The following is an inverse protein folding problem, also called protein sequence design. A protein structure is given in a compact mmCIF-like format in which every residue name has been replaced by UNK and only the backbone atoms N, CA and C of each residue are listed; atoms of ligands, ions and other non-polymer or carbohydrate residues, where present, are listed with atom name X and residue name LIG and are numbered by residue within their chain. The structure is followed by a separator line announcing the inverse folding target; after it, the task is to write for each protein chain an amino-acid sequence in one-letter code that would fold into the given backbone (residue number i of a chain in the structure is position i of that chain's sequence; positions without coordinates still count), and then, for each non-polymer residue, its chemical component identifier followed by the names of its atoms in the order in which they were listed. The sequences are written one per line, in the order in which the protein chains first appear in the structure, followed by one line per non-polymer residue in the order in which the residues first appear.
data_IF_470484079964
#
_entry.id   IF_470484079964
#
_cell.length_a   1.000
_cell.length_b   1.000
_cell.length_c   1.000
_cell.angle_alpha   90.00
_cell.angle_beta   90.00
_cell.angle_gamma   90.00
#
_symmetry.space_group_name_H-M   'P 1'
#
loop_
_entity.id
_entity.type
_entity.pdbx_description
1 polymer ?
#
# COMPACT_ATOMS: atom_id res chain seq x y z
N UNK A 1 1.56 -8.64 -8.34
CA UNK A 1 1.91 -8.79 -6.39
C UNK A 1 1.85 -7.03 -6.54
N UNK A 2 1.40 -6.84 -5.13
CA UNK A 2 0.70 -5.31 -5.16
C UNK A 2 2.36 -4.87 -4.58
N UNK A 3 2.67 -3.71 -5.10
CA UNK A 3 3.70 -2.59 -5.78
C UNK A 3 4.33 -2.13 -3.41
N UNK A 4 5.18 -1.17 -3.90
CA UNK A 4 5.97 -1.39 -2.67
C UNK A 4 5.27 0.51 -2.01
N UNK A 5 4.45 1.09 -2.54
CA UNK A 5 3.85 1.88 -2.10
C UNK A 5 2.48 2.20 -1.78
N UNK A 6 1.37 1.25 -0.98
CA UNK A 6 0.43 0.97 -0.48
C UNK A 6 0.36 1.30 0.74
N UNK A 7 -0.57 1.98 1.03
CA UNK A 7 -1.66 2.64 2.32
C UNK A 7 -2.63 1.68 2.85
N UNK A 8 -3.44 1.81 4.10
CA UNK A 8 -4.37 1.64 4.02
C UNK A 8 -5.75 2.27 3.66
N UNK A 9 -5.48 3.18 3.17
CA UNK A 9 -6.68 4.26 2.23
C UNK A 9 -6.64 3.74 0.56
N UNK A 10 -5.21 3.60 0.15
CA UNK A 10 -5.05 3.23 -1.27
C UNK A 10 -5.93 1.36 -1.03
N UNK A 11 -5.53 0.77 0.27
CA UNK A 11 -5.74 -0.85 -0.39
C UNK A 11 -7.18 -0.88 -0.14
N UNK A 12 -7.65 -0.02 0.68
CA UNK A 12 -9.33 0.02 1.09
C UNK A 12 -9.75 0.20 -0.65
N UNK A 13 -9.61 1.17 -1.30
CA UNK A 13 -10.09 1.37 -2.22
C UNK A 13 -10.18 0.35 -3.06
N UNK A 14 -8.70 0.78 -3.99
CA UNK A 14 -8.34 0.10 -4.74
C UNK A 14 -8.12 -1.33 -5.21
N UNK A 15 -8.13 -2.35 -4.27
CA UNK A 15 -8.08 -3.79 -3.80
C UNK A 15 -9.46 -3.93 -3.02
N UNK A 16 -9.68 -3.81 -1.76
CA UNK A 16 -10.61 -4.36 -1.49
C UNK A 16 -12.05 -3.93 -2.12
N UNK A 17 -12.69 -2.82 -2.09
CA UNK A 17 -13.96 -2.49 -2.88
C UNK A 17 -13.98 -2.40 -4.57
N UNK A 18 -12.47 -2.24 -5.28
CA UNK A 18 -12.77 -3.15 -6.64
C UNK A 18 -12.71 -4.71 -6.46
N UNK A 19 -12.27 -4.93 -5.97
CA UNK A 19 -12.47 -6.77 -5.92
C UNK A 19 -14.01 -7.40 -5.69
N UNK A 20 -14.35 -6.60 -4.38
CA UNK A 20 -16.03 -7.07 -4.06
C UNK A 20 -16.61 -6.55 -5.11
N UNK A 21 -16.48 -5.36 -6.00
CA UNK A 21 -16.97 -5.10 -7.11
C UNK A 21 -16.98 -5.91 -8.69
N UNK A 22 -15.82 -6.74 -8.49
CA UNK A 22 -15.82 -7.72 -9.11
C UNK A 22 -16.46 -8.97 -8.99
N UNK A 23 -16.51 -9.24 -7.67
CA UNK A 23 -17.07 -10.46 -7.25
C UNK A 23 -18.24 -10.59 -7.50
N UNK A 24 -19.00 -9.05 -7.17
CA UNK A 24 -20.25 -9.07 -7.73
C UNK A 24 -21.09 -9.28 -9.01
N UNK A 25 -19.87 -8.30 -10.17
CA UNK A 25 -20.18 -8.79 -11.49
C UNK A 25 -20.12 -10.13 -11.78
N UNK A 26 -18.61 -10.77 -11.36
CA UNK A 26 -18.63 -12.23 -11.29
C UNK A 26 -19.83 -13.42 -11.04
N UNK A 27 -20.18 -13.15 -9.82
CA UNK A 27 -21.48 -13.78 -9.58
C UNK A 27 -22.57 -13.81 -10.80
N UNK A 28 -22.87 -12.52 -10.79
CA UNK A 28 -23.83 -12.22 -12.12
C UNK A 28 -23.99 -12.98 -13.41
N UNK A 29 -22.71 -12.62 -13.91
CA UNK A 29 -22.23 -13.23 -14.84
C UNK A 29 -22.11 -14.75 -14.85
N UNK A 30 -21.58 -15.47 -13.70
CA UNK A 30 -21.82 -16.79 -13.60
C UNK A 30 -23.16 -17.48 -13.67
N UNK A 31 -24.02 -16.91 -12.79
CA UNK A 31 -25.61 -17.26 -12.64
C UNK A 31 -25.93 -17.08 -14.29
N UNK A 32 -26.00 -16.45 -15.13
CA UNK A 32 -26.15 -16.61 -16.38
C UNK A 32 -25.37 -17.85 -17.55
N UNK A 33 -24.46 -18.19 -16.79
CA UNK A 33 -23.37 -19.35 -17.33
C UNK A 33 -22.37 -18.44 -18.39
N UNK A 34 -22.13 -17.25 -18.13
CA UNK A 34 -20.88 -16.23 -18.44
C UNK A 34 -20.02 -16.63 -17.80
N UNK A 35 -18.35 -17.21 -17.77
CA UNK A 35 -17.79 -17.87 -17.62
C UNK A 35 -16.11 -16.89 -17.89
N UNK A 36 -16.16 -15.92 -18.53
CA UNK A 36 -15.15 -15.09 -19.44
C UNK A 36 -13.97 -14.43 -17.90
N UNK A 37 -14.30 -14.94 -17.09
CA UNK A 37 -13.64 -14.27 -15.97
C UNK A 37 -12.66 -15.58 -15.49
N UNK A 38 -12.71 -17.07 -16.18
CA UNK A 38 -12.09 -17.64 -16.00
C UNK A 38 -11.85 -18.76 -17.40
N UNK A 39 -10.80 -18.20 -18.09
CA UNK A 39 -10.06 -18.68 -19.58
C UNK A 39 -10.56 -20.43 -19.48
N UNK A 40 -9.96 -20.86 -18.85
CA UNK A 40 -9.88 -22.84 -18.58
C UNK A 40 -11.45 -23.47 -18.36
N UNK A 41 -12.19 -22.59 -17.87
CA UNK A 41 -13.58 -22.85 -17.31
C UNK A 41 -14.61 -22.65 -18.81
N UNK A 42 -14.20 -21.51 -19.75
CA UNK A 42 -14.76 -21.50 -21.13
C UNK A 42 -14.14 -21.83 -21.91
N UNK A 43 -12.66 -22.66 -21.77
CA UNK A 43 -12.13 -23.95 -22.68
C UNK A 43 -12.29 -25.29 -22.47
N UNK A 44 -13.41 -25.23 -21.21
CA UNK A 44 -13.91 -26.45 -21.19
C UNK A 44 -15.25 -26.82 -21.82
N UNK A 45 -16.04 -27.90 -21.61
CA UNK A 45 -17.18 -28.24 -22.16
C UNK A 45 -17.56 -28.66 -20.46
N UNK A 46 -18.09 -27.56 -19.18
CA UNK A 46 -18.41 -27.86 -18.16
C UNK A 46 -19.81 -28.53 -18.09
N UNK A 47 -20.21 -29.47 -16.89
CA UNK A 47 -21.23 -29.79 -16.48
C UNK A 47 -22.04 -29.09 -15.85
N UNK A 48 -23.87 -28.70 -16.04
CA UNK A 48 -24.49 -27.65 -15.24
C UNK A 48 -24.01 -27.81 -13.86
N UNK A 49 -23.78 -28.83 -13.05
CA UNK A 49 -23.80 -28.89 -11.54
C UNK A 49 -22.16 -28.28 -11.22
N UNK A 50 -21.55 -28.23 -12.34
CA UNK A 50 -19.77 -27.61 -12.08
C UNK A 50 -20.45 -26.19 -11.85
N UNK A 51 -21.27 -25.23 -13.10
CA UNK A 51 -21.57 -24.17 -13.21
C UNK A 51 -22.12 -23.44 -12.17
N UNK A 52 -23.26 -24.52 -11.10
CA UNK A 52 -23.83 -24.51 -9.79
C UNK A 52 -23.24 -24.20 -8.73
N UNK A 53 -21.96 -25.05 -8.60
CA UNK A 53 -20.48 -25.02 -7.98
C UNK A 53 -19.71 -23.95 -7.70
N UNK A 54 -19.59 -23.10 -9.13
CA UNK A 54 -18.71 -21.96 -9.11
C UNK A 54 -19.45 -20.69 -8.59
N UNK A 55 -21.16 -20.71 -9.00
CA UNK A 55 -21.76 -19.76 -8.40
C UNK A 55 -21.58 -19.60 -7.29
N UNK A 56 -21.87 -20.83 -6.44
CA UNK A 56 -21.93 -21.08 -4.85
C UNK A 56 -20.47 -20.87 -4.07
N UNK A 57 -19.21 -21.22 -4.93
CA UNK A 57 -18.57 -20.77 -4.06
C UNK A 57 -17.86 -19.70 -4.68
N UNK A 58 -18.08 -18.46 -5.54
CA UNK A 58 -18.66 -17.18 -5.75
C UNK A 58 -19.52 -16.55 -4.59
N UNK A 59 -20.12 -16.76 -4.34
CA UNK A 59 -21.00 -16.28 -3.26
C UNK A 59 -20.38 -16.25 -2.04
N UNK A 60 -20.05 -17.69 -1.60
CA UNK A 60 -19.11 -18.05 -0.14
C UNK A 60 -18.06 -17.16 -0.02
N UNK A 61 -17.09 -16.75 -1.44
CA UNK A 61 -15.85 -15.83 -1.15
C UNK A 61 -16.45 -14.70 -1.22
N UNK A 62 -17.48 -14.03 -1.71
CA UNK A 62 -17.57 -12.44 -1.00
C UNK A 62 -18.59 -12.53 0.20
N UNK A 63 -18.83 -13.53 0.85
CA UNK A 63 -19.32 -13.49 1.81
C UNK A 63 -17.94 -13.57 2.86
N UNK A 64 -17.02 -14.14 2.79
CA UNK A 64 -15.76 -14.34 3.33
C UNK A 64 -14.89 -13.08 3.37
N UNK A 65 -15.00 -12.75 1.89
CA UNK A 65 -14.37 -11.30 2.04
C UNK A 65 -15.43 -9.92 2.74
N UNK A 66 -16.51 -10.23 2.96
CA UNK A 66 -17.37 -9.19 4.13
C UNK A 66 -16.70 -9.58 5.15
N UNK A 67 -16.68 -10.83 5.84
CA UNK A 67 -16.50 -11.43 7.09
C UNK A 67 -14.87 -10.91 7.56
N UNK A 68 -13.43 -11.17 6.85
CA UNK A 68 -12.27 -10.70 7.03
C UNK A 68 -11.94 -9.03 6.90
N UNK A 69 -12.66 -8.35 5.88
CA UNK A 69 -12.07 -7.16 5.40
C UNK A 69 -13.55 -6.35 6.01
N UNK A 70 -14.25 -6.57 6.71
CA UNK A 70 -15.75 -5.77 7.63
C UNK A 70 -15.35 -4.10 6.75
N UNK A 71 -16.57 -3.12 5.93
CA UNK A 71 -16.53 -2.02 5.75
C UNK A 71 -15.71 -0.92 6.52
N UNK A 72 -14.61 -0.14 6.56
CA UNK A 72 -14.88 0.94 7.23
C UNK A 72 -14.90 2.36 6.71
N UNK A 73 -15.44 2.95 7.73
CA UNK A 73 -15.54 4.26 7.30
C UNK A 73 -13.89 4.97 7.55
N UNK A 74 -13.50 5.25 6.13
CA UNK A 74 -12.56 6.08 6.02
C UNK A 74 -12.58 7.34 5.51
N UNK A 75 -13.71 7.61 5.40
CA UNK A 75 -14.80 9.02 5.21
C UNK A 75 -13.59 10.86 6.18
N UNK A 76 -13.51 10.02 7.21
CA UNK A 76 -12.79 10.73 8.65
C UNK A 76 -11.62 11.31 7.84
N UNK A 77 -10.76 10.19 7.39
CA UNK A 77 -9.60 10.11 6.78
C UNK A 77 -9.01 10.98 5.50
N UNK A 78 -10.35 11.48 5.00
CA UNK A 78 -10.05 12.41 3.34
C UNK A 78 -9.21 13.00 3.38
N UNK A 79 -9.00 13.83 4.59
CA UNK A 79 -8.33 15.10 4.42
C UNK A 79 -6.22 14.76 4.30
N UNK A 80 -6.54 13.29 4.16
CA UNK A 80 -4.90 13.33 4.29
C UNK A 80 -4.99 12.42 3.35
N UNK A 81 -5.91 12.11 2.14
CA UNK A 81 -5.64 11.89 0.73
C UNK A 81 -6.00 13.31 -0.18
N UNK A 82 -6.59 14.01 0.10
CA UNK A 82 -7.04 15.50 -0.17
C UNK A 82 -6.93 16.43 0.71
N UNK A 83 -5.95 17.19 0.96
CA UNK A 83 -6.24 18.71 2.46
C UNK A 83 -6.78 19.42 1.46
N UNK A 84 -7.02 19.96 0.53
CA UNK A 84 -7.59 21.04 -0.49
C UNK A 84 -8.67 21.22 -0.81
N UNK A 85 -9.44 19.92 -0.86
CA UNK A 85 -10.71 19.15 -1.23
C UNK A 85 -11.91 20.37 -0.21
N UNK A 86 -12.88 20.63 -1.23
CA UNK A 86 -14.02 22.10 -0.50
C UNK A 86 -14.58 20.84 0.50
N UNK A 87 -15.13 19.96 0.26
CA UNK A 87 -16.34 19.13 1.05
C UNK A 87 -15.62 17.63 2.01
N UNK A 88 -14.83 18.62 3.20
CA UNK A 88 -13.94 17.39 3.71
C UNK A 88 -14.25 17.34 5.28
N UNK A 89 -14.63 15.85 5.83
CA UNK A 89 -15.60 15.98 7.21
C UNK A 89 -14.16 15.72 8.08
N UNK A 90 -13.83 17.28 8.61
CA UNK A 90 -12.57 17.76 9.76
C UNK A 90 -13.01 17.73 10.92
N UNK A 91 -14.02 17.89 11.48
CA UNK A 91 -14.95 18.71 12.29
C UNK A 91 -14.51 17.07 13.71
N UNK A 92 -14.39 15.89 13.56
CA UNK A 92 -14.02 15.36 14.73
C UNK A 92 -12.47 14.96 14.65
N UNK A 93 -11.48 15.98 14.39
CA UNK A 93 -10.41 16.62 14.34
C UNK A 93 -10.39 17.60 15.68
N UNK A 94 -9.40 17.36 16.63
CA UNK A 94 -8.86 18.15 17.45
C UNK A 94 -8.57 20.15 17.34
N UNK A 95 -9.11 20.89 17.79
CA UNK A 95 -9.15 22.28 17.30
C UNK A 95 -8.23 22.42 16.16
N UNK A 96 -6.69 22.69 17.38
CA UNK A 96 -5.42 22.63 16.90
C UNK A 96 -5.30 21.96 15.45
N UNK A 97 -5.51 20.86 15.46
CA UNK A 97 -5.20 20.27 14.32
C UNK A 97 -6.50 20.56 13.10
N UNK A 98 -7.94 21.06 13.11
CA UNK A 98 -8.63 22.20 12.69
C UNK A 98 -8.37 23.52 11.86
N UNK A 99 -6.97 24.17 12.99
CA UNK A 99 -6.89 25.42 12.89
C UNK A 99 -5.36 24.86 11.66
N UNK A 100 -4.30 24.31 12.01
CA UNK A 100 -3.85 23.83 10.90
C UNK A 100 -3.91 23.48 9.22
N UNK A 101 -5.51 22.76 9.68
CA UNK A 101 -5.68 22.17 8.27
C UNK A 101 -6.74 23.58 7.95
N UNK A 102 -7.14 24.32 8.58
CA UNK A 102 -7.71 25.44 7.68
C UNK A 102 -6.67 26.51 6.79
N UNK A 103 -5.32 26.87 7.82
CA UNK A 103 -4.51 27.48 7.85
C UNK A 103 -4.04 27.08 6.34
N UNK A 104 -3.88 25.40 6.16
CA UNK A 104 -3.00 24.89 4.85
C UNK A 104 -4.21 24.62 3.48
N UNK A 105 -5.29 24.75 4.12
CA UNK A 105 -6.29 24.93 2.89
C UNK A 105 -6.26 26.44 2.23
N UNK A 106 -5.94 27.38 2.84
CA UNK A 106 -5.51 28.45 2.12
C UNK A 106 -4.84 29.22 1.34
N UNK A 107 -2.98 28.14 1.77
CA UNK A 107 -2.10 28.46 1.15
C UNK A 107 -2.00 27.56 -0.12
N UNK A 108 -1.83 28.48 -1.10
CA UNK A 108 -1.79 28.44 -2.89
C UNK A 108 -1.11 27.60 -3.01
N UNK A 109 0.41 28.06 -2.21
CA UNK A 109 1.68 27.59 -2.86
C UNK A 109 1.83 26.33 -2.31
N UNK A 110 1.16 25.64 -1.15
CA UNK A 110 1.12 24.18 -0.86
C UNK A 110 0.02 23.49 -1.93
N UNK A 111 -0.84 24.28 -1.68
CA UNK A 111 -2.03 23.60 -3.22
C UNK A 111 -1.11 23.00 -4.45
N UNK A 112 -0.17 23.86 -4.75
CA UNK A 112 0.56 23.87 -6.27
C UNK A 112 1.49 22.85 -6.01
N UNK A 113 2.42 23.04 -4.33
CA UNK A 113 3.22 21.77 -4.29
C UNK A 113 2.50 20.49 -3.98
N UNK A 114 1.59 20.08 -3.60
CA UNK A 114 1.09 19.21 -3.33
C UNK A 114 0.33 17.99 -5.04
N UNK A 115 0.44 19.06 -5.86
CA UNK A 115 0.23 18.67 -7.53
C UNK A 115 1.27 17.80 -8.07
N UNK A 116 3.08 18.63 -7.18
CA UNK A 116 3.70 18.19 -8.03
C UNK A 116 4.38 16.97 -7.13
N UNK A 117 3.96 16.68 -5.99
CA UNK A 117 4.56 15.87 -4.80
C UNK A 117 3.35 14.66 -4.50
N UNK A 118 4.05 13.70 -4.68
CA UNK A 118 3.08 12.54 -3.92
C UNK A 118 3.14 12.39 -2.30
N UNK A 119 1.88 12.25 -2.03
CA UNK A 119 1.42 12.33 -0.87
C UNK A 119 2.08 12.09 0.29
N UNK A 120 3.03 10.98 0.23
CA UNK A 120 3.98 10.62 1.56
C UNK A 120 4.83 11.92 1.53
N UNK A 121 5.74 12.06 0.12
CA UNK A 121 6.78 13.26 0.40
C UNK A 121 5.48 14.43 0.45
N UNK A 122 4.56 15.08 0.35
CA UNK A 122 3.77 15.96 0.88
C UNK A 122 3.79 16.22 1.85
N UNK A 123 2.98 15.42 2.90
CA UNK A 123 3.01 15.40 4.16
C UNK A 123 4.17 15.25 5.21
N UNK A 124 5.43 14.92 4.54
CA UNK A 124 6.98 14.55 5.31
C UNK A 124 7.31 16.64 5.05
N UNK A 125 7.35 17.10 3.48
CA UNK A 125 7.36 18.52 3.43
C UNK A 125 7.15 19.61 4.51
N UNK A 126 5.88 19.35 4.40
CA UNK A 126 4.85 20.40 5.33
C UNK A 126 4.87 20.56 7.00
N UNK A 127 5.84 19.26 7.12
CA UNK A 127 5.91 18.91 8.96
C UNK A 127 6.60 20.04 9.67
N UNK A 128 7.42 20.76 9.16
CA UNK A 128 7.90 22.16 10.32
C UNK A 128 6.86 23.02 10.45
N UNK A 129 5.66 23.09 9.07
CA UNK A 129 5.10 24.71 9.26
C UNK A 129 3.79 23.72 9.79
N UNK A 130 3.24 22.88 9.71
CA UNK A 130 1.74 22.22 10.00
C UNK A 130 2.20 21.13 10.81
N UNK A 131 2.83 20.72 11.94
CA UNK A 131 3.59 19.78 12.88
C UNK A 131 2.36 18.61 13.95
N UNK A 132 1.35 19.20 13.91
CA UNK A 132 0.52 18.35 14.39
C UNK A 132 -0.09 17.58 13.14
N UNK A 133 -0.66 17.99 12.12
CA UNK A 133 -1.22 17.86 11.24
C UNK A 133 -0.33 16.76 10.38
N UNK A 134 0.73 17.52 9.71
CA UNK A 134 1.54 16.27 9.38
C UNK A 134 1.86 15.30 10.02
N UNK A 135 2.19 15.26 11.64
CA UNK A 135 2.79 13.85 11.93
C UNK A 135 1.06 13.05 12.04
N UNK A 136 -0.05 13.78 11.94
CA UNK A 136 -0.93 12.64 12.15
C UNK A 136 -1.40 11.80 10.57
N UNK A 137 -1.33 12.88 9.86
CA UNK A 137 -1.24 12.18 8.31
C UNK A 137 -0.23 10.56 8.09
N UNK A 138 0.83 11.17 8.76
CA UNK A 138 1.85 10.19 8.53
C UNK A 138 1.48 9.21 9.49
N UNK A 139 1.02 9.48 10.74
CA UNK A 139 0.76 7.95 11.23
C UNK A 139 -0.73 7.10 10.82
N UNK A 140 -1.38 8.10 9.58
CA UNK A 140 -2.36 6.90 9.07
C UNK A 140 -1.90 6.30 8.07
N UNK A 141 -0.42 7.20 7.22
CA UNK A 141 -0.39 6.44 6.48
C UNK A 141 0.89 5.42 6.49
N UNK A 142 1.68 5.67 7.38
CA UNK A 142 2.57 4.30 7.86
C UNK A 142 2.43 3.21 8.08
N UNK A 143 1.37 2.31 8.20
CA UNK A 143 0.83 1.15 8.39
C UNK A 143 1.26 0.34 6.76
N UNK A 144 1.90 -0.91 7.03
CA UNK A 144 1.69 -1.32 6.08
C UNK A 144 0.51 -2.09 5.52
N UNK A 145 -0.30 -2.00 4.38
CA UNK A 145 -1.51 -2.23 4.04
C UNK A 145 -1.76 -3.78 3.92
N UNK A 146 -0.70 -4.50 3.34
CA UNK A 146 0.07 -5.84 3.14
C UNK A 146 1.03 -6.37 3.52
N UNK A 147 1.10 -7.77 3.61
CA UNK A 147 2.12 -8.79 4.33
C UNK A 147 3.40 -8.62 3.06
N UNK A 148 3.20 -7.79 1.88
CA UNK A 148 4.52 -7.86 0.69
C UNK A 148 5.13 -7.39 1.34
N UNK A 149 5.65 -6.32 2.09
CA UNK A 149 7.12 -5.98 2.98
C UNK A 149 7.79 -6.67 3.61
N UNK A 150 6.73 -7.35 4.71
CA UNK A 150 7.08 -8.45 5.42
C UNK A 150 7.53 -9.95 5.06
N UNK A 151 6.68 -10.61 4.03
CA UNK A 151 7.26 -11.54 3.02
C UNK A 151 8.63 -11.12 2.33
N UNK A 152 8.56 -9.86 1.71
CA UNK A 152 10.20 -9.27 1.44
C UNK A 152 11.28 -9.64 2.48
N UNK A 153 11.07 -9.13 3.35
CA UNK A 153 11.80 -9.23 4.64
C UNK A 153 12.50 -10.81 5.04
N UNK A 154 11.22 -11.37 5.43
CA UNK A 154 11.33 -12.46 5.44
C UNK A 154 12.07 -13.71 4.50
N UNK A 155 11.94 -13.55 2.86
CA UNK A 155 12.57 -13.69 1.90
C UNK A 155 13.55 -13.78 2.07
N UNK A 156 13.95 -12.15 1.88
CA UNK A 156 15.70 -11.83 2.19
C UNK A 156 16.77 -12.34 3.10
N UNK A 157 15.78 -12.37 4.36
CA UNK A 157 16.61 -13.07 5.48
C UNK A 157 16.76 -14.47 5.56
N UNK A 158 15.80 -15.10 4.67
CA UNK A 158 15.54 -16.95 4.31
C UNK A 158 17.02 -16.84 3.87
N UNK A 159 17.55 -16.09 2.18
CA UNK A 159 18.51 -15.70 1.34
C UNK A 159 19.51 -15.94 1.61
N UNK A 160 19.68 -15.01 2.99
CA UNK A 160 21.13 -14.39 3.59
C UNK A 160 21.68 -15.22 4.22
N UNK A 161 20.35 -15.93 5.59
CA UNK A 161 20.86 -17.15 5.84
C UNK A 161 20.85 -18.57 5.18
N UNK A 162 21.19 -18.76 4.49
CA UNK A 162 21.11 -19.91 3.73
C UNK A 162 21.91 -19.59 2.26
N UNK A 163 22.46 -19.00 1.88
CA UNK A 163 23.26 -18.59 0.67
C UNK A 163 24.60 -18.15 0.87
N UNK A 164 24.39 -17.04 1.90
CA UNK A 164 25.58 -15.91 2.39
C UNK A 164 26.15 -16.62 3.93
N UNK A 165 26.13 -17.85 4.36
CA UNK A 165 25.77 -18.61 5.96
C UNK A 165 27.57 -18.25 6.26
N UNK A 166 28.28 -19.04 5.15
CA UNK A 166 29.75 -18.55 5.46
C UNK A 166 30.48 -16.78 5.43
N UNK A 167 29.97 -16.39 5.40
CA UNK A 167 30.17 -14.62 4.77
C UNK A 167 29.51 -13.46 5.92
N UNK A 168 28.63 -14.02 7.08
CA UNK A 168 27.03 -13.40 7.56
C UNK A 168 28.49 -12.52 9.07
N UNK A 169 28.60 -11.20 8.53
CA UNK A 169 29.45 -10.31 10.04
C UNK A 169 28.11 -10.15 10.57
N UNK A 170 27.26 -9.63 10.60
CA UNK A 170 25.94 -9.24 10.96
C UNK A 170 24.49 -8.68 10.20
N UNK A 171 23.45 -9.55 10.48
CA UNK A 171 22.27 -9.85 9.71
C UNK A 171 21.48 -8.30 9.85
N UNK A 172 21.51 -7.89 10.81
CA UNK A 172 20.76 -6.55 10.14
C UNK A 172 21.52 -5.68 9.62
N UNK A 173 22.60 -5.60 9.05
CA UNK A 173 23.34 -4.53 8.09
C UNK A 173 23.39 -5.24 6.67
N UNK A 174 23.16 -6.34 7.02
CA UNK A 174 23.41 -6.88 5.39
C UNK A 174 21.63 -7.12 4.64
N UNK A 175 20.68 -6.77 5.66
CA UNK A 175 19.24 -6.86 5.31
C UNK A 175 19.12 -5.71 5.14
N UNK A 176 19.87 -4.35 5.91
CA UNK A 176 19.02 -2.82 5.57
C UNK A 176 19.87 -2.67 4.22
N UNK A 177 21.16 -3.47 3.94
CA UNK A 177 21.34 -3.08 3.03
C UNK A 177 20.63 -3.67 1.66
N UNK A 178 20.63 -4.92 1.59
CA UNK A 178 19.32 -5.73 0.55
C UNK A 178 18.24 -5.67 0.16
N UNK A 179 17.43 -4.50 1.42
CA UNK A 179 16.21 -4.05 1.52
C UNK A 179 16.01 -2.69 1.38
N UNK A 180 17.25 -1.83 1.21
CA UNK A 180 17.61 -0.47 0.82
C UNK A 180 16.90 -0.19 -0.70
N UNK A 181 15.76 0.41 -0.59
CA UNK A 181 15.77 1.40 -2.51
C UNK A 181 16.82 2.23 -2.52
N UNK A 182 17.57 2.71 -1.38
CA UNK A 182 18.57 4.14 -1.60
C UNK A 182 19.54 3.02 -2.09
N UNK A 183 20.13 4.17 -3.22
CA UNK A 183 21.27 3.74 -4.41
C UNK A 183 22.30 4.11 -3.54
N UNK A 184 23.38 3.45 -3.18
CA UNK A 184 24.85 3.20 -2.27
C UNK A 184 25.30 4.23 -3.32
N UNK A 185 26.42 5.52 -2.63
CA UNK A 185 27.21 6.43 -3.57
C UNK A 185 28.76 5.63 -3.34
N UNK A 186 28.65 4.63 -4.68
CA UNK A 186 29.92 3.93 -5.05
C UNK A 186 31.09 4.87 -5.12
N UNK A 187 31.34 5.96 -5.84
CA UNK A 187 32.29 6.86 -5.50
C UNK A 187 32.54 6.98 -4.14
N UNK A 188 31.77 7.68 -3.49
CA UNK A 188 32.29 8.29 -1.80
C UNK A 188 32.88 6.73 -1.10
N UNK A 189 31.89 5.66 -1.70
CA UNK A 189 32.54 4.42 -0.77
C UNK A 189 33.95 4.00 -1.51
N UNK A 190 34.02 3.96 -2.75
CA UNK A 190 35.58 4.08 -3.51
C UNK A 190 36.92 4.99 -2.75
N UNK A 191 36.31 6.17 -2.69
CA UNK A 191 37.22 6.86 -2.26
C UNK A 191 37.65 6.80 -0.72
N UNK A 192 37.15 6.24 0.12
CA UNK A 192 36.76 6.00 1.56
C UNK A 192 37.76 4.73 1.77
N UNK A 193 37.87 3.99 0.83
CA UNK A 193 38.77 2.43 0.72
C UNK A 193 39.65 2.59 0.62
N UNK A 194 40.77 2.51 1.17
CA UNK A 194 42.47 1.80 0.76
C UNK A 194 42.23 0.75 0.26
N UNK A 195 42.76 0.67 -0.99
CA UNK A 195 43.30 -0.43 -1.32
C UNK A 195 44.15 -1.69 -0.33
N UNK A 196 43.85 -2.49 -0.39
CA UNK A 196 44.99 -3.55 0.49
C UNK A 196 46.60 -3.83 -1.00
N UNK A 197 47.32 -3.29 -0.21
CA UNK A 197 48.63 -3.42 -1.42
C UNK A 197 48.78 -4.97 -1.06
N UNK A 198 49.09 -5.52 -2.55
CA UNK A 198 48.82 -6.83 -2.70
C UNK A 198 50.43 -7.51 -1.99
N UNK A 199 50.99 -8.23 -1.09
CA UNK A 199 52.40 -8.66 -0.98
C UNK A 199 52.77 -9.75 -1.82
#
# INVERSE_FOLDING_TARGET
MQGSNSNILTSSDKIIESFRAKLKLWISLATNGNNEMFPNVMAADIEQRVQALIVKHLKLLAEKMNFYFPKRDLQPMDWVQNPFSENIPFGHLPINKQEELMGMKTDRTLKLKFSETDLQHFWLCVKNEYPLLSKHAIAILLPFATTYLSELGFSTLTTIKTKKRERLRTIDEEMRAALSAITPNLDRLCSIKQSHVSH
#
